data_IF_498632688772
#
_entry.id   IF_498632688772
#
_cell.length_a   1.000
_cell.length_b   1.000
_cell.length_c   1.000
_cell.angle_alpha   90.00
_cell.angle_beta   90.00
_cell.angle_gamma   90.00
#
_symmetry.space_group_name_H-M   'P 1'
#
loop_
_entity.id
_entity.type
_entity.pdbx_description
1 polymer ?
#
# COMPACT_ATOMS: atom_id res chain seq x y z
N UNK A 1 13.66 -29.82 5.17
CA UNK A 1 14.06 -29.69 3.75
C UNK A 1 13.27 -28.33 3.41
N UNK A 2 12.03 -28.15 3.38
CA UNK A 2 11.20 -26.89 3.08
C UNK A 2 11.91 -25.72 3.49
N UNK A 3 11.53 -26.03 4.79
CA UNK A 3 12.11 -24.58 5.90
C UNK A 3 13.68 -23.85 5.18
N UNK A 4 14.38 -24.89 4.96
CA UNK A 4 16.02 -24.27 4.20
C UNK A 4 15.81 -23.45 2.64
N UNK A 5 14.83 -23.91 1.97
CA UNK A 5 14.84 -23.30 0.98
C UNK A 5 13.39 -21.85 0.53
N UNK A 6 12.63 -21.81 2.08
CA UNK A 6 12.26 -20.99 2.41
C UNK A 6 12.50 -19.55 2.96
N UNK A 7 14.02 -19.85 3.73
CA UNK A 7 14.70 -18.97 4.30
C UNK A 7 15.69 -18.67 3.10
N UNK A 8 16.07 -18.99 2.32
CA UNK A 8 16.93 -18.87 1.04
C UNK A 8 16.25 -17.62 -0.14
N UNK A 9 14.93 -18.11 -0.13
CA UNK A 9 14.59 -16.91 -0.83
C UNK A 9 13.56 -15.99 -0.42
N UNK A 10 13.91 -15.86 0.91
CA UNK A 10 13.45 -14.56 1.69
C UNK A 10 15.00 -13.74 1.40
N UNK A 11 16.19 -14.28 1.55
CA UNK A 11 17.08 -14.11 1.67
C UNK A 11 17.31 -13.24 0.42
N UNK A 12 17.51 -13.57 -0.11
CA UNK A 12 17.83 -13.59 -1.93
C UNK A 12 16.52 -12.31 -2.06
N UNK A 13 15.22 -12.34 -2.24
CA UNK A 13 14.39 -10.81 -2.03
C UNK A 13 15.20 -9.93 -1.64
N UNK A 14 15.29 -9.68 -0.16
CA UNK A 14 16.25 -9.00 1.09
C UNK A 14 17.25 -8.18 0.01
N UNK A 15 18.28 -9.56 -0.67
CA UNK A 15 19.69 -8.59 -0.63
C UNK A 15 19.02 -7.92 -2.41
N UNK A 16 18.31 -8.29 -3.16
CA UNK A 16 18.07 -7.73 -4.48
C UNK A 16 17.53 -6.49 -3.94
N UNK A 17 16.39 -6.19 -3.32
CA UNK A 17 15.74 -5.10 -2.69
C UNK A 17 16.80 -4.02 -2.10
N UNK A 18 17.58 -4.40 -1.37
CA UNK A 18 18.91 -3.72 -0.57
C UNK A 18 19.89 -2.98 -1.98
N UNK A 19 19.99 -3.76 -2.61
CA UNK A 19 20.57 -3.48 -3.16
C UNK A 19 19.80 -2.68 -5.22
N UNK A 20 18.77 -2.39 -4.73
CA UNK A 20 18.01 -1.83 -5.91
C UNK A 20 18.12 -2.39 -7.34
N UNK A 21 17.90 -3.68 -6.94
CA UNK A 21 18.22 -4.50 -8.26
C UNK A 21 16.41 -4.78 -8.48
N UNK A 22 15.91 -3.77 -8.43
CA UNK A 22 14.49 -3.90 -8.96
C UNK A 22 13.53 -4.77 -9.94
N UNK A 23 14.20 -4.27 -10.96
CA UNK A 23 13.46 -5.03 -12.15
C UNK A 23 13.83 -6.48 -12.02
N UNK A 24 14.85 -7.23 -11.33
CA UNK A 24 15.25 -8.53 -11.13
C UNK A 24 14.45 -9.28 -10.05
N UNK A 25 13.90 -8.22 -8.56
CA UNK A 25 13.48 -8.69 -7.61
C UNK A 25 11.82 -9.01 -8.27
N UNK A 26 11.30 -8.14 -9.07
CA UNK A 26 10.03 -7.95 -9.65
C UNK A 26 9.88 -9.24 -10.64
N UNK A 27 10.86 -9.34 -11.72
CA UNK A 27 10.89 -10.62 -12.75
C UNK A 27 10.12 -12.09 -12.24
N UNK A 28 10.96 -11.73 -10.75
CA UNK A 28 11.45 -13.31 -10.06
C UNK A 28 9.81 -13.52 -8.68
N UNK A 29 9.84 -12.18 -8.23
CA UNK A 29 8.33 -12.04 -7.87
C UNK A 29 6.83 -12.52 -8.88
N UNK A 30 6.89 -12.12 -10.04
CA UNK A 30 6.11 -12.38 -10.90
C UNK A 30 6.46 -13.93 -11.19
N UNK A 31 7.27 -14.83 -11.23
CA UNK A 31 7.62 -16.11 -11.54
C UNK A 31 7.18 -16.98 -10.29
N UNK A 32 7.43 -16.26 -9.00
CA UNK A 32 6.83 -16.90 -7.81
C UNK A 32 5.10 -16.86 -7.77
N UNK A 33 4.62 -15.51 -7.85
CA UNK A 33 3.40 -15.51 -8.54
C UNK A 33 2.90 -16.54 -9.33
N UNK A 34 3.69 -16.67 -10.48
CA UNK A 34 2.83 -17.26 -11.22
C UNK A 34 2.67 -18.67 -11.10
N UNK A 35 3.52 -19.43 -10.15
CA UNK A 35 3.62 -20.38 -9.69
C UNK A 35 2.79 -20.59 -8.84
N UNK A 36 2.25 -19.98 -7.64
CA UNK A 36 1.39 -19.86 -6.58
C UNK A 36 -0.09 -19.61 -7.20
N UNK A 37 -0.41 -18.46 -8.05
CA UNK A 37 -1.75 -18.33 -8.92
C UNK A 37 -1.99 -20.08 -9.46
N UNK A 38 -1.19 -20.59 -10.02
CA UNK A 38 -1.49 -21.45 -11.09
C UNK A 38 -2.00 -23.02 -10.01
N UNK A 39 -1.47 -23.10 -8.73
CA UNK A 39 -1.16 -23.98 -8.17
C UNK A 39 -0.39 -25.25 -8.30
N UNK A 40 1.08 -24.37 -9.13
CA UNK A 40 1.78 -25.20 -9.66
C UNK A 40 2.33 -25.80 -8.76
N UNK A 41 2.68 -25.03 -7.68
CA UNK A 41 4.10 -25.15 -6.62
C UNK A 41 3.37 -25.56 -5.04
N UNK A 42 3.04 -26.60 -5.01
CA UNK A 42 2.43 -26.71 -3.04
C UNK A 42 3.34 -25.91 -1.93
N UNK A 43 3.88 -25.46 -2.22
CA UNK A 43 5.10 -25.03 -1.10
C UNK A 43 5.47 -23.43 -1.16
N UNK A 44 4.88 -22.63 -2.11
CA UNK A 44 5.27 -21.10 -2.65
C UNK A 44 5.09 -20.38 -1.18
N UNK A 45 6.45 -19.82 -1.01
CA UNK A 45 6.95 -18.52 0.25
C UNK A 45 6.13 -17.20 -0.83
N UNK A 46 5.56 -17.16 -2.00
CA UNK A 46 5.10 -16.06 -2.33
C UNK A 46 4.53 -15.33 -1.60
N UNK A 47 3.23 -15.61 -0.55
CA UNK A 47 2.86 -14.81 0.39
C UNK A 47 3.80 -14.51 2.00
N UNK A 48 4.55 -15.25 1.87
CA UNK A 48 5.75 -15.30 2.48
C UNK A 48 6.71 -13.80 2.12
N UNK A 49 7.08 -14.00 1.14
CA UNK A 49 8.05 -12.38 0.78
C UNK A 49 7.33 -11.48 0.19
N UNK A 50 5.89 -11.63 -0.16
CA UNK A 50 4.80 -10.32 -0.59
C UNK A 50 4.18 -10.02 0.69
N UNK A 51 5.20 -9.20 1.88
CA UNK A 51 4.40 -8.55 2.59
C UNK A 51 5.93 -7.77 3.49
N UNK A 52 5.49 -6.08 3.76
CA UNK A 52 6.79 -5.32 4.19
C UNK A 52 7.38 -5.92 5.47
N UNK A 53 6.53 -6.37 6.29
CA UNK A 53 7.28 -6.86 7.65
C UNK A 53 8.09 -8.35 7.55
N UNK A 54 7.67 -8.75 6.37
CA UNK A 54 8.96 -9.90 5.91
C UNK A 54 10.25 -9.43 5.48
N UNK A 55 9.63 -8.84 4.09
CA UNK A 55 10.58 -8.61 3.32
C UNK A 55 11.61 -7.48 3.76
N UNK A 56 11.62 -6.70 4.68
CA UNK A 56 12.53 -5.58 5.20
C UNK A 56 12.74 -5.56 6.64
N UNK A 57 11.87 -6.58 6.78
CA UNK A 57 12.49 -7.24 8.42
C UNK A 57 13.81 -8.20 8.30
N UNK A 58 14.90 -8.27 9.65
CA UNK A 58 15.83 -9.08 9.61
C UNK A 58 17.01 -8.98 8.27
N UNK A 59 16.87 -7.41 8.34
CA UNK A 59 18.10 -6.98 7.51
C UNK A 59 18.66 -6.05 9.04
N UNK A 60 19.27 -7.07 9.48
CA UNK A 60 20.25 -6.45 10.77
C UNK A 60 21.49 -5.42 10.43
N UNK A 61 21.39 -4.57 8.96
CA UNK A 61 21.94 -4.36 8.46
C UNK A 61 21.75 -3.01 7.50
N UNK A 62 20.34 -2.75 7.42
CA UNK A 62 19.39 -2.12 6.80
C UNK A 62 19.14 -0.79 7.37
N UNK A 63 20.22 0.40 6.92
CA UNK A 63 19.38 1.99 7.51
C UNK A 63 18.79 2.57 6.79
N UNK A 64 18.14 1.69 5.53
CA UNK A 64 17.06 2.48 4.20
C UNK A 64 15.82 2.36 5.09
N UNK A 65 15.50 3.46 5.06
CA UNK A 65 13.93 3.51 5.27
C UNK A 65 13.34 2.94 4.32
N UNK A 66 11.99 1.93 4.70
CA UNK A 66 11.04 1.19 4.45
C UNK A 66 10.41 1.96 2.98
N UNK A 67 10.01 3.27 3.71
CA UNK A 67 9.04 4.50 2.85
C UNK A 67 10.06 5.02 1.59
N UNK A 68 11.40 5.01 1.72
CA UNK A 68 12.44 5.22 0.56
C UNK A 68 12.28 3.94 -0.09
N UNK A 69 13.02 2.89 0.05
CA UNK A 69 13.21 2.21 -0.87
C UNK A 69 11.59 1.54 -1.92
N UNK A 70 10.67 1.64 -0.69
CA UNK A 70 9.38 0.78 -1.17
C UNK A 70 9.06 2.23 -2.33
N UNK A 71 8.78 3.27 -2.06
CA UNK A 71 8.51 4.62 -2.96
C UNK A 71 9.97 4.59 -4.30
N UNK A 72 11.28 4.57 -4.13
CA UNK A 72 12.12 4.42 -4.91
C UNK A 72 12.11 3.51 -6.20
N UNK A 73 11.72 2.12 -5.27
CA UNK A 73 11.22 1.10 -6.37
C UNK A 73 9.80 1.55 -7.29
N UNK A 74 8.57 1.80 -6.52
CA UNK A 74 7.61 2.21 -7.87
C UNK A 74 7.52 3.26 -8.81
N UNK A 75 8.91 4.14 -8.68
CA UNK A 75 9.19 5.61 -9.28
C UNK A 75 10.00 4.98 -10.61
N UNK A 76 10.97 3.87 -10.09
CA UNK A 76 11.88 3.34 -11.02
C UNK A 76 11.42 2.58 -12.28
N UNK A 77 10.42 1.56 -11.26
CA UNK A 77 9.44 0.65 -12.03
C UNK A 77 7.90 0.89 -12.18
N UNK A 78 7.53 1.57 -12.62
CA UNK A 78 6.20 2.34 -12.52
C UNK A 78 5.31 1.28 -13.09
N UNK A 79 5.95 0.00 -13.83
CA UNK A 79 4.69 -0.79 -14.44
C UNK A 79 4.78 -2.23 -13.96
N UNK A 80 5.26 -1.85 -12.60
CA UNK A 80 5.99 -3.01 -10.97
C UNK A 80 5.08 -3.26 -10.48
N UNK A 81 4.10 -4.72 -10.67
CA UNK A 81 2.62 -5.02 -9.80
C UNK A 81 3.22 -4.54 -8.26
N UNK A 82 3.92 -5.39 -8.17
CA UNK A 82 4.70 -6.18 -6.41
C UNK A 82 5.25 -4.82 -5.83
N UNK A 83 5.93 -3.36 -6.41
CA UNK A 83 6.00 -2.47 -5.80
C UNK A 83 4.74 -1.69 -5.47
N UNK A 84 3.81 -1.71 -6.44
CA UNK A 84 2.72 -0.70 -5.82
C UNK A 84 1.56 -1.53 -4.83
N UNK A 85 1.79 -2.65 -4.48
CA UNK A 85 1.36 -3.75 -3.62
C UNK A 85 1.70 -3.53 -2.07
N UNK A 86 3.34 -3.65 -2.37
CA UNK A 86 3.99 -3.59 -0.59
C UNK A 86 3.84 -1.94 -0.56
N UNK A 87 4.03 -0.85 -1.43
CA UNK A 87 3.68 0.50 -0.72
C UNK A 87 2.66 0.40 -0.43
N UNK A 88 1.55 0.15 -1.20
CA UNK A 88 0.18 0.17 -0.55
C UNK A 88 0.13 -0.79 0.86
N UNK A 89 0.86 -1.63 1.23
CA UNK A 89 0.57 -2.95 2.46
C UNK A 89 1.33 -1.62 3.41
N UNK A 90 2.41 -1.19 2.95
CA UNK A 90 3.05 -0.18 3.82
C UNK A 90 2.35 1.11 4.63
N UNK A 91 1.70 1.77 3.65
CA UNK A 91 1.14 2.79 4.07
C UNK A 91 -0.28 2.34 4.76
N UNK A 92 -0.88 1.06 4.26
CA UNK A 92 -2.08 -0.01 5.50
C UNK A 92 -1.78 -0.12 6.85
N UNK A 93 -0.50 -0.73 7.11
CA UNK A 93 -0.05 -0.76 7.96
C UNK A 93 0.27 0.22 9.10
N UNK A 94 0.58 1.66 8.58
CA UNK A 94 1.14 3.07 8.69
C UNK A 94 -0.17 3.21 9.77
N UNK A 95 -1.40 3.48 9.02
CA UNK A 95 -2.89 3.56 9.38
C UNK A 95 -3.32 2.78 10.72
N UNK A 96 -2.74 1.44 10.41
CA UNK A 96 -3.06 0.79 12.00
C UNK A 96 -2.38 1.53 13.11
N UNK A 97 -0.94 1.34 12.94
CA UNK A 97 0.10 2.13 13.64
C UNK A 97 -0.32 3.48 14.56
N UNK A 98 -1.09 4.34 13.43
CA UNK A 98 -1.42 6.08 14.02
C UNK A 98 -2.75 5.23 14.59
N UNK A 99 -3.87 4.29 14.42
CA UNK A 99 -4.83 4.54 14.81
C UNK A 99 -4.66 3.50 16.84
N UNK A 100 -3.85 2.75 16.48
CA UNK A 100 -3.83 2.16 17.97
C UNK A 100 -2.06 2.71 18.45
N UNK A 101 -1.94 3.77 18.40
CA UNK A 101 -0.35 4.16 19.30
C UNK A 101 -1.04 4.39 20.51
N UNK A 102 -2.27 4.51 20.82
CA UNK A 102 -3.06 5.26 22.31
C UNK A 102 -3.75 3.92 22.77
N UNK A 103 -3.65 3.00 22.45
CA UNK A 103 -4.75 1.88 23.01
C UNK A 103 -6.20 1.87 22.68
N UNK A 104 -7.19 1.75 23.99
CA UNK A 104 -8.20 1.29 23.19
C UNK A 104 -9.74 2.53 22.70
N UNK A 105 -8.81 3.84 23.72
CA UNK A 105 -9.34 5.44 22.85
C UNK A 105 -8.63 5.70 21.88
N UNK A 106 -9.58 5.93 20.46
CA UNK A 106 -8.74 6.75 19.53
C UNK A 106 -9.32 7.91 19.11
N UNK A 107 -8.27 8.90 18.89
CA UNK A 107 -8.68 10.56 19.36
C UNK A 107 -8.92 10.67 17.52
N UNK A 108 -10.57 11.64 17.45
CA UNK A 108 -9.98 11.84 15.72
C UNK A 108 -9.03 12.39 15.27
N UNK A 109 -8.05 12.80 15.69
CA UNK A 109 -6.85 13.20 14.84
C UNK A 109 -5.84 11.75 14.17
N UNK A 110 -6.27 10.69 15.36
CA UNK A 110 -5.55 9.46 14.70
C UNK A 110 -6.59 9.02 13.75
N UNK A 111 -7.67 8.95 13.78
CA UNK A 111 -8.63 9.02 12.44
C UNK A 111 -8.32 9.37 11.53
N UNK A 112 -7.88 11.09 11.39
CA UNK A 112 -7.78 11.48 10.27
C UNK A 112 -6.40 11.45 9.96
N UNK A 113 -5.38 10.84 10.71
CA UNK A 113 -4.22 10.86 10.24
C UNK A 113 -3.75 9.32 9.26
N UNK A 114 -4.24 8.22 10.02
CA UNK A 114 -4.96 7.02 9.56
C UNK A 114 -5.76 6.78 8.14
N UNK A 115 -7.06 8.10 8.27
CA UNK A 115 -7.79 8.16 6.68
C UNK A 115 -6.85 8.92 5.63
N UNK A 116 -5.70 9.35 6.09
CA UNK A 116 -4.52 10.19 5.44
C UNK A 116 -3.19 9.03 4.86
N UNK A 117 -3.11 8.05 5.54
CA UNK A 117 -2.35 7.00 5.12
C UNK A 117 -2.96 5.83 4.41
N UNK A 118 -4.60 5.61 4.55
CA UNK A 118 -5.32 5.06 3.72
C UNK A 118 -5.55 5.55 1.84
N UNK A 119 -5.28 7.19 2.29
CA UNK A 119 -5.48 7.81 0.53
C UNK A 119 -3.91 6.96 0.26
N UNK A 120 -3.07 6.96 0.38
CA UNK A 120 -1.68 6.67 -0.31
C UNK A 120 -1.96 5.42 -0.25
N UNK A 121 -2.02 4.35 0.61
CA UNK A 121 -3.03 3.08 0.48
C UNK A 121 -3.31 2.76 -0.94
N UNK A 122 -4.66 3.24 -0.83
CA UNK A 122 -6.09 2.86 -2.34
C UNK A 122 -5.26 3.57 -3.15
N UNK A 123 -4.27 4.21 -3.26
CA UNK A 123 -4.22 5.13 -4.72
C UNK A 123 -2.50 3.69 -5.01
N UNK A 124 -2.03 3.43 -4.16
CA UNK A 124 -1.15 2.31 -4.26
C UNK A 124 -1.51 1.52 -5.21
N UNK A 125 -2.99 0.64 -4.38
CA UNK A 125 -3.62 -0.58 -4.82
C UNK A 125 -4.28 -0.36 -5.84
N UNK A 126 -5.17 0.80 -6.17
CA UNK A 126 -5.73 0.92 -7.65
C UNK A 126 -4.58 0.98 -9.18
N UNK A 127 -3.57 1.53 -8.33
CA UNK A 127 -2.02 1.12 -9.45
C UNK A 127 -1.53 -0.22 -9.46
N UNK A 128 -1.50 -0.87 -8.81
CA UNK A 128 -1.76 -1.97 -8.47
C UNK A 128 -2.85 -3.31 -9.42
N UNK A 129 -3.47 -2.59 -9.46
CA UNK A 129 -4.98 -3.43 -9.97
C UNK A 129 -4.96 -3.33 -11.73
N UNK A 130 -4.38 -2.12 -11.97
CA UNK A 130 -4.29 -2.04 -13.43
C UNK A 130 -3.37 -2.48 -14.25
N UNK A 131 -2.01 -2.61 -13.15
CA UNK A 131 -0.96 -3.72 -13.76
C UNK A 131 -0.76 -4.97 -13.68
N UNK A 132 -1.70 -6.02 -13.00
CA UNK A 132 -1.75 -7.74 -13.43
C UNK A 132 -3.44 -8.02 -13.77
N UNK A 133 -3.37 -8.77 -14.49
CA UNK A 133 -4.69 -8.94 -14.76
C UNK A 133 -5.55 -10.20 -13.95
N UNK A 134 -4.88 -10.50 -13.08
CA UNK A 134 -4.88 -11.35 -11.13
C UNK A 134 -4.44 -11.04 -10.23
N UNK A 135 -4.82 -9.32 -10.06
CA UNK A 135 -4.48 -8.85 -8.76
C UNK A 135 -4.80 -9.01 -7.47
N UNK A 136 -4.95 -10.13 -7.09
CA UNK A 136 -5.39 -10.83 -6.12
C UNK A 136 -5.01 -10.49 -4.77
N UNK A 137 -3.97 -9.65 -4.28
CA UNK A 137 -3.33 -9.36 -3.31
C UNK A 137 -3.90 -7.35 -2.77
N UNK A 138 -3.58 -6.97 -4.68
CA UNK A 138 -4.44 -5.53 -4.42
C UNK A 138 -5.28 -5.57 -4.11
N UNK A 139 -6.68 -6.74 -4.21
CA UNK A 139 -8.24 -6.50 -4.15
C UNK A 139 -8.44 -7.10 -2.56
N UNK A 140 -7.66 -8.12 -1.99
CA UNK A 140 -7.33 -8.34 -1.04
C UNK A 140 -7.16 -7.50 0.43
N UNK A 141 -6.05 -6.74 -0.11
CA UNK A 141 -5.59 -5.45 1.05
C UNK A 141 -6.88 -4.56 0.99
N UNK A 142 -6.98 -4.20 -0.25
CA UNK A 142 -8.25 -2.79 -0.33
C UNK A 142 -9.25 -3.36 0.30
N UNK A 143 -9.74 -4.54 -0.09
CA UNK A 143 -11.17 -5.11 0.98
C UNK A 143 -10.65 -4.96 2.46
N UNK A 144 -10.00 -5.36 3.07
CA UNK A 144 -9.39 -5.02 4.59
C UNK A 144 -9.29 -3.50 4.79
N UNK A 145 -8.96 -2.94 3.90
CA UNK A 145 -8.68 -1.96 4.53
C UNK A 145 -9.82 -1.01 4.41
N UNK A 146 -10.79 -1.35 3.73
CA UNK A 146 -12.49 -0.68 3.68
C UNK A 146 -13.09 -1.34 4.47
N UNK A 147 -12.83 -2.40 5.18
CA UNK A 147 -13.43 -3.08 6.27
C UNK A 147 -12.72 -2.17 8.09
N UNK A 148 -11.75 -2.21 7.98
CA UNK A 148 -11.06 -1.45 8.84
C UNK A 148 -11.15 0.25 9.06
N UNK A 149 -11.13 1.16 7.96
CA UNK A 149 -11.02 2.23 8.02
C UNK A 149 -12.29 2.87 6.82
N UNK A 150 -13.27 2.32 5.83
CA UNK A 150 -14.10 2.63 5.69
C UNK A 150 -13.35 3.06 4.28
N UNK A 151 -14.33 3.32 3.03
CA UNK A 151 -14.20 4.13 1.61
C UNK A 151 -13.57 5.11 1.35
N UNK A 152 -12.08 5.62 1.24
CA UNK A 152 -11.99 7.03 0.60
C UNK A 152 -12.17 7.94 0.31
N UNK A 153 -12.65 9.11 0.70
CA UNK A 153 -13.67 10.24 0.33
C UNK A 153 -13.57 10.49 -0.82
N UNK A 154 -12.48 10.73 -1.26
CA UNK A 154 -11.98 11.13 -2.59
C UNK A 154 -12.57 9.79 -3.61
N UNK A 155 -12.54 8.52 -3.37
CA UNK A 155 -12.82 7.73 -4.28
C UNK A 155 -14.54 7.76 -4.56
N UNK A 156 -14.64 7.73 -3.45
CA UNK A 156 -16.15 8.29 -3.38
C UNK A 156 -16.88 8.95 -3.76
N UNK A 157 -16.26 10.00 -4.32
CA UNK A 157 -16.50 11.66 -5.51
C UNK A 157 -16.40 10.84 -6.49
N UNK A 158 -15.75 10.51 -6.75
CA UNK A 158 -14.82 9.69 -8.36
C UNK A 158 -16.15 9.09 -8.86
N UNK A 159 -17.00 7.89 -8.08
CA UNK A 159 -18.07 6.96 -8.24
C UNK A 159 -18.99 8.12 -8.29
N UNK A 160 -19.62 9.00 -7.50
CA UNK A 160 -20.33 10.04 -7.88
C UNK A 160 -20.55 11.01 -8.67
N UNK A 161 -19.29 10.72 -10.03
CA UNK A 161 -18.45 12.28 -10.70
C UNK A 161 -18.58 13.09 -10.55
N UNK A 162 -18.18 13.74 -9.44
CA UNK A 162 -17.64 14.86 -8.61
C UNK A 162 -16.21 14.37 -8.49
N UNK A 163 -15.25 16.08 -8.89
CA UNK A 163 -14.15 15.87 -8.59
C UNK A 163 -13.73 16.10 -6.84
N UNK A 164 -13.52 15.35 -6.51
CA UNK A 164 -12.51 15.21 -5.30
C UNK A 164 -11.56 16.38 -4.66
N UNK A 165 -12.11 16.42 -3.61
CA UNK A 165 -11.43 17.58 -2.63
C UNK A 165 -10.80 17.07 -1.78
N UNK A 166 -9.36 17.76 -1.38
CA UNK A 166 -8.82 17.38 0.05
C UNK A 166 -9.76 16.89 1.36
N UNK A 167 -9.15 16.23 2.01
CA UNK A 167 -10.12 16.22 3.61
C UNK A 167 -9.92 17.42 4.15
N UNK A 168 -8.89 18.37 4.05
CA UNK A 168 -9.26 19.74 4.88
C UNK A 168 -9.87 20.83 4.86
N UNK A 169 -10.28 20.41 3.06
CA UNK A 169 -11.12 21.29 2.48
C UNK A 169 -12.57 20.90 2.47
N UNK A 170 -12.73 19.45 2.01
CA UNK A 170 -13.87 19.04 2.02
C UNK A 170 -14.65 19.01 3.33
N UNK A 171 -14.17 18.85 4.95
CA UNK A 171 -14.68 19.29 5.88
C UNK A 171 -14.69 20.66 6.45
N UNK A 172 -13.85 21.46 5.87
CA UNK A 172 -13.62 22.67 6.45
C UNK A 172 -12.73 22.66 7.50
N UNK A 173 -11.83 21.77 7.76
CA UNK A 173 -11.02 22.02 8.97
C UNK A 173 -9.06 22.34 9.11
N UNK A 174 -9.26 22.72 7.73
CA UNK A 174 -7.73 23.36 7.74
C UNK A 174 -7.03 24.18 8.64
N UNK A 175 -7.52 24.88 9.43
CA UNK A 175 -6.84 25.66 10.78
C UNK A 175 -7.41 24.91 12.21
N UNK A 176 -8.16 23.65 12.39
CA UNK A 176 -8.32 23.36 13.54
C UNK A 176 -7.53 22.12 13.86
N UNK A 177 -7.23 22.38 15.04
CA UNK A 177 -6.35 21.39 15.68
C UNK A 177 -6.24 19.51 14.78
N UNK A 178 -7.21 18.94 15.20
CA UNK A 178 -7.32 17.56 14.55
C UNK A 178 -6.58 18.10 13.20
N UNK A 179 -6.93 18.51 12.18
CA UNK A 179 -6.51 18.20 10.90
C UNK A 179 -4.47 18.92 11.71
N UNK A 180 -4.25 19.99 11.91
CA UNK A 180 -2.50 19.82 12.24
C UNK A 180 -1.78 18.05 13.13
N UNK A 181 -2.53 18.31 13.89
CA UNK A 181 -2.42 16.81 14.66
C UNK A 181 -2.07 15.76 13.61
N UNK A 182 -3.23 15.45 12.98
CA UNK A 182 -3.34 14.47 11.66
C UNK A 182 -2.52 14.45 10.96
N UNK A 183 -1.89 15.93 10.39
CA UNK A 183 -0.82 15.65 9.56
C UNK A 183 0.17 15.71 10.26
N UNK A 184 0.33 16.24 10.93
CA UNK A 184 1.68 16.06 12.17
C UNK A 184 2.25 14.39 12.15
N UNK A 185 1.10 13.12 11.97
CA UNK A 185 1.45 11.12 12.26
C UNK A 185 1.99 11.34 10.51
N UNK A 186 1.74 12.48 9.23
CA UNK A 186 2.45 11.95 8.02
C UNK A 186 3.39 12.72 7.98
N UNK A 187 4.09 14.00 8.31
CA UNK A 187 5.35 14.40 8.52
C UNK A 187 5.98 13.97 9.93
N UNK A 188 5.99 12.79 10.67
CA UNK A 188 6.61 11.79 11.51
C UNK A 188 7.28 10.41 10.73
N UNK A 189 6.44 10.71 9.58
CA UNK A 189 6.68 9.35 8.27
C UNK A 189 7.45 10.15 7.44
N UNK A 190 7.66 11.61 7.41
CA UNK A 190 8.62 12.24 5.88
C UNK A 190 7.51 12.71 4.70
N UNK A 191 6.16 12.54 5.13
CA UNK A 191 5.74 12.82 3.61
C UNK A 191 4.00 14.15 4.25
N UNK A 192 3.94 14.81 3.15
CA UNK A 192 3.11 15.70 3.52
C UNK A 192 1.36 14.55 3.10
N UNK A 193 0.38 15.53 3.33
CA UNK A 193 -0.84 14.61 2.77
C UNK A 193 -0.38 14.79 1.15
N UNK A 194 -1.35 13.57 0.85
CA UNK A 194 -1.86 13.90 -0.73
C UNK A 194 -3.10 14.99 -0.70
N UNK A 195 -2.92 15.74 -1.96
CA UNK A 195 -3.62 16.55 -2.50
C UNK A 195 -4.22 16.70 -3.56
N UNK A 196 -3.39 15.85 -4.12
CA UNK A 196 -3.99 15.25 -6.00
C UNK A 196 -4.34 13.81 -5.94
N UNK A 197 -5.40 13.81 -6.80
CA UNK A 197 -6.01 12.12 -6.65
C UNK A 197 -6.71 12.62 -8.22
N UNK A 198 -6.48 11.40 -8.86
CA UNK A 198 -7.43 10.60 -10.12
C UNK A 198 -8.36 11.89 -10.47
N UNK A 199 -8.15 11.90 -11.37
CA UNK A 199 -9.25 12.85 -11.85
C UNK A 199 -10.47 11.68 -12.81
N UNK A 200 -9.97 10.22 -12.31
CA UNK A 200 -11.52 9.28 -13.00
C UNK A 200 -11.25 8.17 -12.51
N UNK A 201 -12.14 7.24 -12.67
CA UNK A 201 -11.86 6.15 -11.78
C UNK A 201 -10.88 5.27 -12.67
N UNK A 202 -9.92 4.56 -11.92
CA UNK A 202 -8.68 3.27 -12.41
C UNK A 202 -10.01 2.52 -13.36
N UNK A 203 -9.15 2.07 -14.29
CA UNK A 203 -10.28 1.59 -15.49
C UNK A 203 -10.70 0.05 -14.71
N UNK A 204 -10.30 -0.74 -14.12
CA UNK A 204 -10.62 -1.72 -13.49
C UNK A 204 -11.74 -1.32 -12.53
N UNK A 205 -12.29 -0.32 -11.92
CA UNK A 205 -13.18 0.56 -11.46
C UNK A 205 -14.29 0.72 -12.59
N UNK A 206 -14.03 1.40 -13.50
CA UNK A 206 -15.06 2.20 -14.43
C UNK A 206 -16.05 1.07 -14.67
N UNK A 207 -16.05 -0.65 -15.09
CA UNK A 207 -16.72 -1.49 -15.44
C UNK A 207 -17.78 -1.27 -14.40
N UNK A 208 -17.42 -1.80 -13.42
CA UNK A 208 -18.52 -1.46 -11.67
C UNK A 208 -19.10 -0.51 -11.97
N UNK A 209 -19.40 0.61 -12.53
CA UNK A 209 -19.86 1.83 -12.81
C UNK A 209 -21.18 1.24 -13.32
N UNK A 210 -21.29 0.85 -14.47
CA UNK A 210 -22.03 0.40 -15.53
C UNK A 210 -23.32 -0.62 -14.82
N UNK A 211 -23.33 -0.96 -14.09
CA UNK A 211 -24.44 -2.06 -12.97
C UNK A 211 -25.03 -1.51 -11.84
N UNK A 212 -25.33 0.33 -11.51
CA UNK A 212 -26.50 0.70 -11.09
C UNK A 212 -27.43 1.38 -11.50
#
# INVERSE_FOLDING_TARGET
MPQENQHDNLSKARMLLATRRFVKLDEWLLSLMRGWQNQTDTHSDYGLVLHPGTLIAGAENHTVDPLDILSDWAQQCPQSYHAHVLLGMFWHEQAWVIRNANGEHVEDSQWLGAQLCCDYAVLAFLRAIELHPRPTHAFRHLMNLSGGFGEPYWLRDLFAGKSPLPLHEKFNIAGSQVWQTGVGYLHAIGVEPATHWPQSLPAALQQTRKSR
#
